data_IF_099140975920
#
_entry.id   IF_099140975920
#
_cell.length_a   1.000
_cell.length_b   1.000
_cell.length_c   1.000
_cell.angle_alpha   90.00
_cell.angle_beta   90.00
_cell.angle_gamma   90.00
#
_symmetry.space_group_name_H-M   'P 1'
#
loop_
_entity.id
_entity.type
_entity.pdbx_description
1 polymer ?
#
# COMPACT_ATOMS: atom_id res chain seq x y z
N UNK A 1 -4.96 27.98 0.39
CA UNK A 1 -5.66 26.79 1.01
C UNK A 1 -6.04 26.45 1.78
N UNK A 2 -6.73 25.20 1.89
CA UNK A 2 -6.73 24.55 3.13
C UNK A 2 -6.11 23.18 3.42
N UNK A 3 -5.84 22.71 4.06
CA UNK A 3 -5.42 21.32 4.31
C UNK A 3 -4.94 20.98 6.18
N UNK A 4 -4.31 19.44 5.97
CA UNK A 4 -4.74 18.92 7.01
C UNK A 4 -3.36 18.74 7.34
N UNK A 5 -2.80 19.52 8.32
CA UNK A 5 -1.29 19.97 8.40
C UNK A 5 -0.99 19.15 9.89
N UNK A 6 -0.02 17.68 9.54
CA UNK A 6 0.46 16.96 10.91
C UNK A 6 1.77 18.01 11.56
N UNK A 7 1.87 18.37 12.53
CA UNK A 7 2.72 18.39 13.55
C UNK A 7 3.34 17.85 14.57
N UNK A 8 4.52 17.20 14.54
CA UNK A 8 4.47 16.19 15.68
C UNK A 8 4.83 16.46 17.01
N UNK A 9 3.76 15.69 18.02
CA UNK A 9 3.64 16.03 19.88
C UNK A 9 4.31 15.01 20.07
N UNK A 10 5.47 14.26 21.03
CA UNK A 10 5.49 13.64 21.89
C UNK A 10 4.54 13.26 22.66
N UNK A 11 3.81 13.83 23.63
CA UNK A 11 2.69 13.04 24.41
C UNK A 11 1.90 12.57 23.52
N UNK A 12 1.12 13.60 22.52
CA UNK A 12 0.21 13.09 21.62
C UNK A 12 0.19 11.46 21.13
N UNK A 13 1.69 11.77 20.99
CA UNK A 13 2.29 10.62 19.95
C UNK A 13 1.80 8.93 20.82
N UNK A 14 2.42 9.17 22.24
CA UNK A 14 2.51 8.34 23.37
C UNK A 14 1.13 8.06 23.88
N UNK A 15 -0.06 8.69 23.97
CA UNK A 15 -1.55 8.81 24.81
C UNK A 15 -1.76 7.89 23.23
N UNK A 16 -1.76 8.51 21.88
CA UNK A 16 -2.39 7.77 20.98
C UNK A 16 -2.03 6.04 20.78
N UNK A 17 -0.61 5.85 21.28
CA UNK A 17 -0.24 4.49 21.15
C UNK A 17 -0.81 3.62 21.90
N UNK A 18 -0.70 4.48 23.40
CA UNK A 18 -1.32 3.25 24.69
C UNK A 18 -2.68 3.10 24.36
N UNK A 19 -3.73 4.15 23.76
CA UNK A 19 -5.02 4.22 23.75
C UNK A 19 -5.34 3.67 22.59
N UNK A 20 -4.64 3.31 21.56
CA UNK A 20 -4.98 3.06 20.66
C UNK A 20 -6.36 3.49 19.43
N UNK A 21 -7.11 2.74 18.80
CA UNK A 21 -8.07 3.56 18.38
C UNK A 21 -9.11 3.91 19.15
N UNK A 22 -8.88 3.58 20.56
CA UNK A 22 -9.51 4.34 21.62
C UNK A 22 -9.44 6.13 21.75
N UNK A 23 -8.19 6.52 21.20
CA UNK A 23 -7.53 7.78 21.43
C UNK A 23 -8.49 8.64 20.09
N UNK A 24 -9.17 9.63 21.14
CA UNK A 24 -9.81 10.29 20.14
C UNK A 24 -9.08 11.21 18.75
N UNK A 25 -9.75 10.78 17.70
CA UNK A 25 -9.09 11.63 16.83
C UNK A 25 -9.06 13.13 16.44
N UNK A 26 -9.93 13.72 17.19
CA UNK A 26 -9.13 15.25 17.54
C UNK A 26 -8.48 15.82 18.57
N UNK A 27 -7.96 14.38 19.28
CA UNK A 27 -6.70 15.12 19.98
C UNK A 27 -5.14 14.36 19.56
N UNK A 28 -5.59 13.88 17.97
CA UNK A 28 -4.66 13.64 17.39
C UNK A 28 -3.19 15.03 17.08
N UNK A 29 -2.13 14.83 16.61
CA UNK A 29 -1.58 15.82 15.95
C UNK A 29 -1.95 16.10 14.49
N UNK A 30 -2.81 16.24 14.36
CA UNK A 30 -3.58 16.62 12.61
C UNK A 30 -4.83 17.96 13.24
N UNK A 31 -4.48 18.80 12.44
CA UNK A 31 -4.93 20.27 12.23
C UNK A 31 -5.23 20.47 10.71
N UNK A 32 -6.86 20.88 11.01
CA UNK A 32 -6.98 21.59 9.55
C UNK A 32 -6.87 23.24 9.66
N UNK A 33 -6.05 23.38 8.36
CA UNK A 33 -5.49 24.94 8.94
C UNK A 33 -5.70 25.76 7.45
N UNK A 34 -5.23 26.71 7.48
CA UNK A 34 -5.15 28.00 6.13
C UNK A 34 -3.55 27.81 6.17
N UNK A 35 -3.38 27.00 5.11
CA UNK A 35 -1.87 27.19 4.46
C UNK A 35 -1.91 28.39 3.34
N UNK A 36 -0.47 28.51 2.85
CA UNK A 36 -0.44 29.39 1.70
C UNK A 36 -0.51 28.68 0.97
N UNK A 37 -0.38 29.14 -0.57
CA UNK A 37 -0.36 28.23 -1.79
C UNK A 37 0.98 27.31 -1.63
N UNK A 38 1.04 26.18 -2.47
CA UNK A 38 2.45 25.52 -2.37
C UNK A 38 3.27 26.16 -3.19
N UNK A 39 4.54 26.24 -3.11
CA UNK A 39 5.62 26.92 -4.21
C UNK A 39 5.61 25.98 -4.90
N UNK A 40 6.54 26.26 -5.84
CA UNK A 40 6.54 25.46 -7.46
C UNK A 40 8.05 25.29 -7.80
N UNK A 41 8.75 24.54 -7.07
CA UNK A 41 9.76 24.54 -7.33
C UNK A 41 10.16 23.92 -8.52
N UNK A 42 11.50 24.31 -9.32
CA UNK A 42 11.59 23.64 -10.79
C UNK A 42 11.37 22.35 -10.85
N UNK A 43 11.03 22.16 -12.02
CA UNK A 43 10.22 20.39 -12.32
C UNK A 43 9.31 19.96 -11.73
N UNK A 44 8.53 20.70 -11.06
CA UNK A 44 6.91 20.67 -10.55
C UNK A 44 5.85 21.17 -11.05
N UNK A 45 4.90 20.81 -11.00
CA UNK A 45 3.58 21.15 -11.26
C UNK A 45 2.54 21.43 -9.89
N UNK A 46 1.56 22.46 -9.81
CA UNK A 46 0.83 22.51 -9.22
C UNK A 46 -0.37 21.92 -9.68
N UNK A 47 -0.90 20.95 -8.54
CA UNK A 47 -2.17 20.67 -8.49
C UNK A 47 -3.42 20.56 -7.91
N UNK A 48 -4.56 20.55 -8.31
CA UNK A 48 -6.03 20.86 -7.68
C UNK A 48 -5.78 19.19 -7.32
N UNK A 49 -6.10 18.53 -6.02
CA UNK A 49 -6.62 17.36 -5.81
C UNK A 49 -8.33 17.46 -5.36
N UNK A 50 -8.57 16.05 -5.86
CA UNK A 50 -9.74 15.90 -6.37
C UNK A 50 -9.79 14.70 -5.40
N UNK A 51 -9.59 13.82 -5.38
CA UNK A 51 -9.49 12.69 -3.94
C UNK A 51 -8.23 11.89 -3.47
N UNK A 52 -7.99 12.23 -2.46
CA UNK A 52 -6.70 12.02 -1.62
C UNK A 52 -7.01 10.81 -0.80
N UNK A 53 -6.27 9.38 -0.57
CA UNK A 53 -6.71 8.34 0.51
C UNK A 53 -6.35 8.31 1.68
N UNK A 54 -7.07 7.72 2.68
CA UNK A 54 -6.44 7.52 3.94
C UNK A 54 -5.54 6.19 4.01
N UNK A 55 -4.09 5.94 3.96
CA UNK A 55 -3.74 4.75 4.26
C UNK A 55 -3.67 4.12 5.50
N UNK A 56 -2.76 3.14 5.61
CA UNK A 56 -2.81 2.63 7.03
C UNK A 56 -1.27 2.73 7.67
N UNK A 57 -0.29 3.36 7.11
CA UNK A 57 0.62 4.15 6.98
C UNK A 57 0.43 6.07 7.58
N UNK A 58 -0.51 6.26 7.07
CA UNK A 58 -0.82 7.28 7.59
C UNK A 58 -1.64 7.18 9.58
N UNK A 59 -2.20 5.86 9.02
CA UNK A 59 -2.55 5.94 10.46
C UNK A 59 -1.65 5.46 11.26
N UNK A 60 -0.85 4.41 11.06
CA UNK A 60 0.57 4.12 11.78
C UNK A 60 1.12 5.08 12.64
N UNK A 61 1.55 6.03 11.44
CA UNK A 61 2.23 7.61 12.00
C UNK A 61 1.22 8.23 13.05
N UNK A 62 0.23 8.85 12.79
CA UNK A 62 -1.09 9.09 13.52
C UNK A 62 -1.44 8.48 15.07
N UNK A 63 -1.66 7.10 15.06
CA UNK A 63 -1.35 6.40 16.33
C UNK A 63 -0.27 5.76 17.00
N UNK A 64 1.12 6.33 16.58
CA UNK A 64 2.29 6.01 17.28
C UNK A 64 2.66 4.80 16.99
N UNK A 65 2.05 3.94 16.01
CA UNK A 65 2.28 2.39 15.26
C UNK A 65 3.71 2.28 14.08
N UNK A 66 3.90 3.32 14.12
CA UNK A 66 5.04 3.18 13.13
C UNK A 66 6.44 2.75 13.62
N UNK A 67 7.27 2.12 13.27
CA UNK A 67 8.48 1.31 13.81
C UNK A 67 9.15 2.66 13.73
N UNK A 68 10.09 3.06 15.03
CA UNK A 68 11.14 3.70 15.13
C UNK A 68 12.51 4.18 13.87
N UNK A 69 12.48 2.55 13.89
CA UNK A 69 13.79 2.94 12.64
C UNK A 69 13.52 3.92 11.54
N UNK A 70 11.82 3.84 11.18
CA UNK A 70 11.93 4.93 9.74
C UNK A 70 11.72 6.41 9.95
N UNK A 71 11.78 6.68 11.62
CA UNK A 71 11.74 8.15 11.92
C UNK A 71 12.33 9.17 11.35
N UNK A 72 13.57 8.66 10.71
CA UNK A 72 14.73 9.61 10.12
C UNK A 72 14.51 9.38 8.44
N UNK A 73 13.50 8.65 7.83
CA UNK A 73 13.08 8.53 6.84
C UNK A 73 12.15 9.69 6.45
N UNK A 74 11.09 10.17 7.58
CA UNK A 74 10.50 11.21 6.92
C UNK A 74 10.93 12.63 7.65
N UNK A 75 10.14 13.76 7.64
CA UNK A 75 10.41 14.79 7.81
C UNK A 75 9.01 15.78 8.03
N UNK A 76 8.89 16.64 8.97
CA UNK A 76 7.76 16.99 9.35
C UNK A 76 8.02 18.60 9.94
N UNK A 77 6.78 19.54 9.94
CA UNK A 77 5.49 19.44 9.81
C UNK A 77 5.27 19.03 8.34
N UNK A 78 3.94 18.38 8.06
CA UNK A 78 3.64 17.91 6.68
C UNK A 78 2.39 17.82 6.49
N UNK A 79 1.54 18.06 5.60
CA UNK A 79 0.49 17.54 4.88
C UNK A 79 0.39 16.66 4.45
N UNK A 80 -0.41 15.55 5.37
CA UNK A 80 -0.44 14.27 4.81
C UNK A 80 -1.00 13.69 3.17
N UNK A 81 -0.95 12.06 3.31
CA UNK A 81 -1.73 11.91 2.11
C UNK A 81 -1.28 11.67 1.01
N UNK A 82 -0.76 10.41 0.61
CA UNK A 82 0.25 9.96 -0.63
C UNK A 82 -0.33 9.42 -1.79
N UNK A 83 -1.92 8.38 -1.47
CA UNK A 83 -2.58 8.37 -2.60
C UNK A 83 -3.66 9.15 -2.80
N UNK A 84 -3.02 9.69 -3.90
CA UNK A 84 -3.70 11.03 -5.18
C UNK A 84 -4.42 10.80 -5.98
N UNK A 85 -5.50 11.42 -6.34
CA UNK A 85 -6.12 11.42 -7.64
C UNK A 85 -5.90 12.97 -7.39
N UNK A 86 -5.57 13.42 -8.62
CA UNK A 86 -5.75 15.23 -8.58
C UNK A 86 -5.83 15.96 -9.98
N UNK A 87 -5.71 17.16 -10.89
CA UNK A 87 -6.35 17.63 -11.73
C UNK A 87 -5.23 18.41 -12.44
N UNK A 88 -4.12 18.85 -13.47
CA UNK A 88 -3.64 19.48 -14.06
C UNK A 88 -4.17 19.99 -15.23
N UNK A 89 -4.04 21.34 -15.90
CA UNK A 89 -4.77 21.90 -16.51
C UNK A 89 -6.27 21.08 -16.87
N UNK A 90 -7.09 20.50 -16.39
CA UNK A 90 -8.32 20.43 -16.68
C UNK A 90 -8.58 18.76 -16.77
N UNK A 91 -6.79 17.96 -16.94
CA UNK A 91 -6.21 16.64 -16.99
C UNK A 91 -6.38 15.91 -15.67
N UNK A 92 -7.42 14.81 -15.72
CA UNK A 92 -7.42 14.22 -14.55
C UNK A 92 -6.02 13.47 -14.27
N UNK A 93 -5.19 13.20 -13.56
CA UNK A 93 -3.59 12.54 -13.09
C UNK A 93 -3.85 11.78 -11.72
N UNK A 94 -3.31 11.09 -11.88
CA UNK A 94 -2.87 10.36 -10.42
C UNK A 94 -1.25 10.65 -10.09
N UNK A 95 -0.67 10.50 -8.87
CA UNK A 95 0.91 10.40 -8.83
C UNK A 95 1.14 9.70 -7.94
N UNK A 96 2.45 9.98 -8.55
CA UNK A 96 3.24 8.85 -7.77
C UNK A 96 4.11 9.54 -7.06
N UNK A 97 3.87 9.08 -5.29
CA UNK A 97 4.83 10.40 -4.63
C UNK A 97 5.72 9.93 -4.33
N UNK A 98 6.62 8.67 -4.55
CA UNK A 98 8.19 8.46 -3.89
C UNK A 98 9.11 9.39 -4.64
N UNK A 99 10.06 9.52 -3.50
CA UNK A 99 10.87 11.37 -3.72
C UNK A 99 12.30 10.30 -3.92
N UNK A 100 12.66 10.55 -5.04
CA UNK A 100 14.30 9.83 -5.53
C UNK A 100 15.07 10.72 -5.94
N UNK A 101 16.45 10.63 -6.50
CA UNK A 101 17.47 11.40 -6.79
C UNK A 101 17.47 12.81 -7.96
N UNK A 102 16.13 12.42 -8.24
CA UNK A 102 15.93 13.27 -9.55
C UNK A 102 14.63 14.33 -8.79
N UNK A 103 14.14 13.96 -8.18
CA UNK A 103 13.09 15.13 -7.29
C UNK A 103 13.55 16.09 -6.13
N UNK A 104 14.84 15.49 -6.05
CA UNK A 104 16.33 15.83 -4.77
C UNK A 104 17.40 16.90 -5.08
N UNK A 105 17.11 16.79 -6.98
CA UNK A 105 18.38 17.71 -7.40
C UNK A 105 20.19 16.97 -7.48
N UNK A 106 19.41 15.49 -6.96
CA UNK A 106 20.62 15.10 -7.05
C UNK A 106 21.47 13.47 -8.47
N UNK A 107 22.97 13.38 -8.61
CA UNK A 107 22.63 12.42 -9.73
C UNK A 107 22.27 11.16 -8.79
N UNK A 108 21.86 10.33 -9.79
CA UNK A 108 21.66 8.76 -9.64
C UNK A 108 22.45 8.15 -8.80
N UNK A 109 21.68 7.37 -7.54
CA UNK A 109 22.84 6.56 -6.61
C UNK A 109 22.39 5.63 -7.24
N UNK A 110 23.10 4.46 -6.82
CA UNK A 110 22.82 2.92 -7.38
C UNK A 110 21.40 2.09 -7.52
N UNK A 111 20.73 2.61 -6.55
CA UNK A 111 19.63 2.20 -6.38
C UNK A 111 18.71 2.78 -7.55
N UNK A 112 18.58 4.34 -7.97
CA UNK A 112 17.95 4.70 -8.95
C UNK A 112 18.66 4.44 -10.40
N UNK A 113 19.74 4.07 -10.38
CA UNK A 113 20.54 4.01 -11.67
C UNK A 113 19.77 2.60 -12.40
N UNK A 114 19.17 1.73 -11.43
CA UNK A 114 18.39 0.29 -11.84
C UNK A 114 17.27 0.26 -11.92
N UNK A 115 16.76 1.71 -11.51
CA UNK A 115 15.41 1.72 -11.35
C UNK A 115 14.54 1.61 -10.94
N UNK A 116 15.05 0.96 -9.63
CA UNK A 116 14.84 1.23 -7.91
C UNK A 116 14.89 2.13 -6.99
N UNK A 117 14.03 3.11 -8.12
CA UNK A 117 13.94 4.68 -6.84
C UNK A 117 13.35 4.52 -6.06
N UNK A 118 12.82 3.64 -5.85
CA UNK A 118 11.59 3.55 -4.16
C UNK A 118 12.53 2.88 -3.45
N UNK A 119 14.28 2.35 -3.76
CA UNK A 119 14.95 1.78 -2.62
C UNK A 119 16.17 3.40 -2.77
N UNK A 120 16.03 4.26 -2.64
CA UNK A 120 16.98 5.69 -3.34
C UNK A 120 17.75 5.52 -1.89
N UNK A 121 19.35 5.64 -2.15
CA UNK A 121 20.13 6.13 -1.27
C UNK A 121 20.04 6.89 -0.27
N UNK A 122 19.51 8.30 -1.00
CA UNK A 122 19.79 9.73 -0.89
C UNK A 122 18.36 10.08 -0.35
N UNK A 123 17.52 8.98 0.16
CA UNK A 123 16.18 9.46 0.77
C UNK A 123 15.63 10.76 1.91
N UNK A 124 17.47 11.24 2.61
CA UNK A 124 17.25 12.23 3.60
C UNK A 124 18.39 13.68 2.81
N UNK A 125 19.17 13.56 1.71
CA UNK A 125 19.84 14.32 0.97
C UNK A 125 18.96 15.01 0.11
N UNK A 126 20.11 16.23 -0.69
CA UNK A 126 19.90 16.84 -1.70
C UNK A 126 18.58 17.88 -1.15
N UNK A 127 18.05 18.63 -2.24
CA UNK A 127 16.76 19.82 -1.95
C UNK A 127 15.60 19.54 -0.96
N UNK A 128 15.65 18.21 -0.65
CA UNK A 128 14.20 18.38 -0.14
C UNK A 128 14.54 17.50 1.39
N UNK A 129 13.71 17.32 1.97
CA UNK A 129 13.50 16.95 3.21
C UNK A 129 13.83 15.62 3.50
N UNK A 130 13.68 14.52 4.15
CA UNK A 130 13.70 13.40 3.95
C UNK A 130 12.31 12.97 3.84
N UNK A 131 11.52 11.52 3.33
CA UNK A 131 10.45 11.09 3.06
C UNK A 131 9.95 10.89 1.37
N UNK A 132 8.69 10.98 1.62
CA UNK A 132 7.89 11.05 -0.19
C UNK A 132 6.80 11.73 0.17
N UNK A 133 5.99 12.25 -1.12
CA UNK A 133 4.95 13.03 -0.91
C UNK A 133 4.16 12.62 0.03
N UNK A 134 3.71 13.65 1.07
CA UNK A 134 2.63 13.46 2.16
C UNK A 134 3.61 12.94 3.53
N UNK A 135 4.79 12.78 3.18
CA UNK A 135 5.44 12.67 4.21
C UNK A 135 7.07 13.35 4.59
N UNK A 136 7.04 14.38 3.72
CA UNK A 136 8.25 15.13 3.56
C UNK A 136 7.87 16.62 4.15
N UNK A 137 8.49 17.24 4.48
CA UNK A 137 8.17 19.13 4.98
C UNK A 137 8.27 19.94 3.77
N UNK A 138 8.49 19.42 3.23
CA UNK A 138 8.82 20.77 1.82
C UNK A 138 7.83 20.52 0.51
N UNK A 139 7.14 19.39 0.85
CA UNK A 139 6.26 18.86 0.02
C UNK A 139 4.80 18.53 0.54
N UNK A 140 3.71 19.17 0.55
CA UNK A 140 2.71 18.68 0.86
C UNK A 140 2.18 17.93 0.10
N UNK A 141 1.30 16.61 0.83
CA UNK A 141 0.27 15.52 0.30
C UNK A 141 -1.08 16.35 0.33
N UNK A 142 -1.73 14.67 -0.35
CA UNK A 142 -3.09 14.95 -0.89
C UNK A 142 -4.38 15.31 -0.15
N UNK A 143 -4.04 15.67 1.47
CA UNK A 143 -5.44 15.89 2.46
C UNK A 143 -4.74 17.45 2.33
N UNK A 144 -4.85 18.10 1.01
CA UNK A 144 -5.12 19.74 1.22
C UNK A 144 -5.80 19.55 -0.38
N UNK A 145 -6.22 21.47 -0.92
CA UNK A 145 -6.92 21.37 -1.82
C UNK A 145 -6.20 21.52 -2.89
N UNK A 146 -4.66 21.88 -2.83
CA UNK A 146 -4.18 21.66 -3.97
C UNK A 146 -2.12 21.28 -3.56
N UNK A 147 -1.36 21.11 -4.26
CA UNK A 147 -0.10 20.35 -3.80
C UNK A 147 0.92 20.77 -4.73
N UNK A 148 2.02 19.73 -4.92
CA UNK A 148 2.67 20.24 -6.11
C UNK A 148 3.70 18.83 -5.96
N UNK A 149 3.46 18.26 -7.21
CA UNK A 149 4.83 17.15 -7.67
C UNK A 149 5.41 17.62 -9.08
N UNK A 150 6.83 16.37 -8.89
CA UNK A 150 7.38 16.34 -10.07
C UNK A 150 7.06 16.13 -11.15
N UNK A 151 6.92 16.87 -11.99
CA UNK A 151 6.48 16.54 -13.57
C UNK A 151 6.34 14.89 -13.99
N UNK A 152 7.66 14.28 -13.62
CA UNK A 152 7.76 12.84 -13.96
C UNK A 152 7.39 11.64 -13.14
N UNK A 153 6.57 12.41 -12.07
CA UNK A 153 5.50 12.00 -11.44
C UNK A 153 4.14 11.73 -11.36
N UNK A 154 3.79 12.64 -12.19
CA UNK A 154 2.16 12.81 -12.48
C UNK A 154 1.71 11.77 -13.90
N UNK A 155 0.66 11.36 -13.85
CA UNK A 155 0.26 10.01 -14.53
C UNK A 155 -0.95 10.71 -14.90
N UNK A 156 -1.12 11.08 -16.14
CA UNK A 156 -2.35 11.15 -17.09
C UNK A 156 -3.18 9.75 -16.82
N UNK A 157 -4.44 9.79 -17.11
CA UNK A 157 -5.57 8.54 -16.42
C UNK A 157 -6.64 8.75 -17.14
N UNK A 158 -7.00 7.76 -17.85
CA UNK A 158 -8.07 7.65 -18.93
C UNK A 158 -9.51 7.92 -18.35
N UNK A 159 -10.30 8.56 -19.28
CA UNK A 159 -11.22 9.58 -19.04
C UNK A 159 -12.42 8.02 -18.44
N UNK A 160 -12.44 7.08 -18.93
CA UNK A 160 -13.18 6.12 -19.01
C UNK A 160 -13.09 5.32 -17.66
N UNK A 161 -11.61 5.64 -16.52
CA UNK A 161 -11.89 5.24 -15.58
C UNK A 161 -12.36 5.90 -14.15
N UNK A 162 -12.79 5.35 -13.58
CA UNK A 162 -13.99 6.39 -12.29
C UNK A 162 -12.57 6.96 -11.39
N UNK A 163 -12.96 8.12 -10.80
CA UNK A 163 -12.59 8.47 -9.87
C UNK A 163 -12.39 7.91 -8.21
N UNK A 164 -12.66 6.51 -8.14
CA UNK A 164 -12.71 5.84 -7.16
C UNK A 164 -12.22 4.78 -7.31
N UNK A 165 -11.84 4.73 -9.04
CA UNK A 165 -10.85 3.41 -9.04
C UNK A 165 -9.04 4.04 -9.28
N UNK A 166 -9.30 5.42 -9.86
CA UNK A 166 -8.04 5.91 -9.74
C UNK A 166 -7.20 6.64 -8.80
N UNK A 167 -8.14 6.77 -7.51
CA UNK A 167 -7.39 7.39 -6.37
C UNK A 167 -6.90 5.78 -5.38
N UNK A 168 -7.23 4.54 -6.22
CA UNK A 168 -6.50 2.97 -5.63
C UNK A 168 -5.55 2.90 -6.56
N UNK A 169 -5.21 3.66 -7.46
CA UNK A 169 -3.60 3.59 -8.64
C UNK A 169 -2.15 3.11 -7.28
N UNK A 170 -1.85 4.38 -6.28
CA UNK A 170 -0.64 4.28 -5.42
C UNK A 170 -1.13 2.61 -4.95
N UNK A 171 -1.71 1.72 -3.99
CA UNK A 171 -1.77 1.00 -3.19
C UNK A 171 -2.23 -0.29 -4.04
N UNK A 172 -2.58 -0.38 -5.71
CA UNK A 172 -2.75 -1.33 -6.53
C UNK A 172 -0.75 -1.04 -7.07
N UNK A 173 -0.21 0.13 -7.54
CA UNK A 173 0.75 -0.08 -7.55
C UNK A 173 1.80 -1.12 -6.78
N UNK A 174 1.43 -1.07 -5.08
CA UNK A 174 2.16 -1.28 -3.97
C UNK A 174 2.10 -3.16 -4.73
N UNK A 175 1.17 -3.26 -4.90
CA UNK A 175 0.61 -4.94 -4.93
C UNK A 175 1.03 -5.29 -6.32
N UNK A 176 1.20 -5.19 -7.23
CA UNK A 176 1.83 -4.94 -8.67
C UNK A 176 3.53 -5.37 -8.09
N UNK A 177 4.00 -4.40 -7.53
CA UNK A 177 5.47 -4.63 -7.28
C UNK A 177 5.65 -5.98 -6.36
N UNK A 178 4.91 -6.20 -5.30
CA UNK A 178 4.95 -7.32 -4.39
C UNK A 178 4.95 -8.50 -5.41
N UNK A 179 3.65 -8.37 -5.89
CA UNK A 179 3.47 -10.08 -6.82
C UNK A 179 4.77 -10.15 -7.63
N UNK A 180 5.20 -9.32 -8.21
CA UNK A 180 6.58 -9.25 -9.45
C UNK A 180 7.91 -9.71 -8.11
N UNK A 181 8.43 -9.23 -7.08
CA UNK A 181 9.02 -9.25 -6.35
C UNK A 181 8.82 -10.84 -5.86
N UNK A 182 7.89 -11.31 -5.82
CA UNK A 182 7.48 -13.06 -4.92
C UNK A 182 7.70 -14.04 -6.38
N UNK A 183 6.72 -13.90 -6.98
CA UNK A 183 6.80 -14.22 -8.47
C UNK A 183 7.28 -14.11 -9.81
N UNK A 184 7.66 -13.01 -10.29
CA UNK A 184 8.27 -12.51 -11.28
C UNK A 184 9.43 -13.21 -11.71
N UNK A 185 9.57 -13.70 -13.02
CA UNK A 185 10.68 -15.17 -14.01
C UNK A 185 11.93 -13.92 -13.69
N UNK A 186 12.12 -12.41 -14.21
CA UNK A 186 13.18 -11.75 -14.04
C UNK A 186 12.99 -10.42 -13.47
N UNK A 187 14.12 -9.41 -12.88
CA UNK A 187 13.80 -7.83 -13.16
C UNK A 187 13.77 -7.89 -14.71
N UNK A 188 12.98 -6.82 -14.84
CA UNK A 188 12.96 -6.10 -16.03
C UNK A 188 14.35 -5.82 -16.68
N UNK A 189 14.93 -6.04 -18.20
CA UNK A 189 15.74 -5.01 -18.27
C UNK A 189 15.83 -3.95 -18.29
N UNK A 190 16.67 -3.40 -17.77
CA UNK A 190 17.21 -1.70 -17.76
C UNK A 190 16.71 -0.74 -18.55
N UNK A 191 16.97 -1.17 -19.73
CA UNK A 191 16.52 -0.83 -20.66
C UNK A 191 15.35 -0.29 -21.93
N UNK A 192 14.34 -0.70 -20.76
CA UNK A 192 12.77 0.13 -21.15
C UNK A 192 12.66 1.10 -21.24
N UNK A 193 12.62 1.97 -21.97
CA UNK A 193 11.95 2.90 -22.21
C UNK A 193 11.07 2.80 -23.11
N UNK A 194 9.54 3.66 -22.67
CA UNK A 194 8.64 3.43 -23.10
C UNK A 194 8.54 3.53 -24.81
N UNK A 195 8.41 2.75 -25.08
CA UNK A 195 7.82 2.64 -26.86
C UNK A 195 6.42 3.49 -27.24
N UNK A 196 6.04 4.01 -28.42
CA UNK A 196 5.03 4.45 -28.60
C UNK A 196 3.63 3.62 -28.86
N UNK A 197 3.92 2.27 -29.11
CA UNK A 197 3.23 1.43 -29.25
C UNK A 197 3.26 0.23 -28.78
N UNK A 198 2.69 -0.17 -27.93
CA UNK A 198 2.81 -1.92 -27.22
C UNK A 198 1.76 -2.51 -26.02
N UNK A 199 1.34 -3.78 -26.29
CA UNK A 199 0.47 -4.40 -24.96
C UNK A 199 2.00 -4.99 -24.26
N UNK A 200 1.45 -3.78 -23.75
CA UNK A 200 2.49 -4.58 -21.69
C UNK A 200 2.09 -5.46 -21.07
N UNK A 201 0.73 -5.97 -21.05
CA UNK A 201 0.41 -7.21 -20.81
C UNK A 201 1.43 -8.45 -20.86
N UNK A 202 1.92 -8.16 -22.28
CA UNK A 202 2.76 -10.13 -22.55
C UNK A 202 4.39 -10.03 -21.84
N UNK A 203 4.69 -8.80 -20.98
CA UNK A 203 5.63 -8.80 -20.52
C UNK A 203 6.42 -9.34 -19.24
N UNK A 204 5.22 -9.23 -18.41
CA UNK A 204 5.21 -10.28 -17.21
C UNK A 204 5.36 -11.59 -17.19
N UNK A 205 6.20 -12.57 -17.26
CA UNK A 205 6.08 -13.91 -17.24
C UNK A 205 6.58 -14.21 -15.67
N UNK A 206 5.13 -14.76 -15.34
CA UNK A 206 4.81 -15.02 -13.68
C UNK A 206 5.36 -16.63 -13.75
N UNK A 207 5.41 -17.04 -12.58
CA UNK A 207 6.04 -18.21 -11.88
C UNK A 207 5.02 -18.52 -10.42
N UNK A 208 3.38 -18.27 -11.15
CA UNK A 208 2.70 -18.62 -10.19
C UNK A 208 2.61 -20.01 -9.47
N UNK A 209 2.02 -19.67 -8.37
CA UNK A 209 2.00 -21.20 -7.43
C UNK A 209 1.09 -21.87 -8.04
N UNK A 210 0.40 -22.92 -7.48
CA UNK A 210 -0.50 -24.39 -8.29
C UNK A 210 -1.76 -23.01 -7.47
N UNK A 211 -1.37 -22.38 -6.47
CA UNK A 211 -2.62 -21.69 -5.49
C UNK A 211 -2.27 -21.14 -4.56
N UNK A 212 -2.74 -19.86 -4.04
CA UNK A 212 -2.95 -19.05 -3.15
C UNK A 212 -3.57 -18.63 -2.40
N UNK A 213 -3.26 -18.16 -1.33
CA UNK A 213 -4.15 -17.38 0.22
C UNK A 213 -3.59 -15.79 0.20
N UNK A 214 -4.75 -14.97 0.02
CA UNK A 214 -4.62 -13.93 0.48
C UNK A 214 -5.26 -13.81 2.28
N UNK A 215 -4.47 -13.48 3.17
CA UNK A 215 -4.40 -13.20 4.67
C UNK A 215 -4.32 -11.79 4.95
N UNK A 216 -6.60 -11.45 4.98
CA UNK A 216 -6.62 -10.20 5.15
C UNK A 216 -7.23 -9.59 3.60
N UNK A 217 -8.13 -9.43 4.06
CA UNK A 217 -9.24 -8.91 3.29
C UNK A 217 -9.66 -7.08 2.87
N UNK A 218 -8.53 -6.54 3.41
CA UNK A 218 -8.64 -5.19 3.66
C UNK A 218 -8.17 -4.18 1.90
N UNK A 219 -8.04 -3.28 2.03
CA UNK A 219 -7.75 -2.31 0.90
C UNK A 219 -6.55 -3.10 -0.09
N UNK A 220 -5.16 -3.41 0.39
CA UNK A 220 -4.59 -4.63 -0.12
C UNK A 220 -4.60 -5.67 -0.81
N UNK A 221 -5.52 -6.56 0.55
CA UNK A 221 -5.69 -7.99 0.33
C UNK A 221 -6.69 -7.83 -0.77
N UNK A 222 -7.55 -6.81 -0.97
CA UNK A 222 -8.62 -7.22 -1.92
C UNK A 222 -8.06 -6.55 -3.36
N UNK A 223 -7.69 -5.15 -3.49
CA UNK A 223 -6.32 -5.00 -4.63
C UNK A 223 -5.57 -6.42 -5.12
N UNK A 224 -4.74 -7.06 -3.73
CA UNK A 224 -4.11 -8.42 -4.74
C UNK A 224 -4.89 -9.04 -5.18
N UNK A 225 -6.19 -9.60 -4.74
CA UNK A 225 -6.91 -10.45 -5.68
C UNK A 225 -7.27 -10.06 -6.75
N UNK A 226 -7.47 -8.80 -7.13
CA UNK A 226 -7.83 -8.35 -8.21
C UNK A 226 -6.67 -8.02 -9.12
N UNK A 227 -5.90 -8.11 -8.47
CA UNK A 227 -4.22 -7.57 -9.67
C UNK A 227 -4.12 -9.19 -9.96
N UNK A 228 -3.98 -10.28 -8.99
CA UNK A 228 -3.39 -11.45 -9.28
C UNK A 228 -4.88 -12.02 -10.49
N UNK A 229 -5.57 -11.71 -11.05
CA UNK A 229 -6.71 -12.05 -11.71
C UNK A 229 -6.35 -11.34 -13.29
N UNK A 230 -6.41 -9.92 -12.98
CA UNK A 230 -5.79 -8.84 -14.35
C UNK A 230 -4.24 -9.45 -14.58
N UNK A 231 -3.06 -10.13 -14.00
CA UNK A 231 -1.90 -10.40 -14.60
C UNK A 231 -1.92 -12.19 -15.28
N UNK A 232 -3.38 -12.66 -15.04
CA UNK A 232 -3.29 -13.77 -15.67
C UNK A 232 -3.49 -15.18 -14.67
N UNK A 233 -3.36 -14.96 -13.09
CA UNK A 233 -3.95 -15.84 -12.33
C UNK A 233 -4.65 -16.88 -12.61
N UNK A 234 -4.75 -18.39 -12.78
CA UNK A 234 -6.30 -18.60 -13.22
C UNK A 234 -6.47 -20.00 -11.87
N UNK A 235 -5.37 -20.30 -11.23
CA UNK A 235 -5.22 -20.76 -9.95
C UNK A 235 -6.43 -21.03 -9.27
N UNK A 236 -6.66 -21.56 -8.04
CA UNK A 236 -7.54 -21.69 -7.20
C UNK A 236 -6.96 -20.51 -6.01
N UNK A 237 -7.67 -19.33 -5.64
CA UNK A 237 -7.53 -18.05 -4.99
C UNK A 237 -8.49 -18.06 -3.77
N UNK A 238 -8.06 -17.93 -2.62
CA UNK A 238 -8.55 -18.02 -1.78
C UNK A 238 -7.88 -17.01 -0.96
N UNK A 239 -9.15 -16.57 0.32
CA UNK A 239 -9.03 -15.29 1.14
C UNK A 239 -9.50 -15.19 2.23
N UNK A 240 -9.02 -14.83 3.21
CA UNK A 240 -9.37 -14.48 4.50
C UNK A 240 -9.84 -13.26 5.00
N UNK A 241 -11.77 -13.66 5.30
CA UNK A 241 -12.18 -12.55 5.34
C UNK A 241 -13.14 -12.34 6.60
N UNK A 242 -12.64 -10.93 7.80
CA UNK A 242 -13.49 -11.64 8.98
C UNK A 242 -14.82 -10.79 8.92
N UNK A 243 -14.96 -10.38 8.05
CA UNK A 243 -16.33 -8.96 7.84
C UNK A 243 -17.05 -9.19 6.32
N UNK A 244 -18.43 -9.37 6.30
CA UNK A 244 -19.16 -9.30 5.28
C UNK A 244 -19.06 -8.67 4.32
N UNK A 245 -19.10 -7.46 4.05
CA UNK A 245 -18.60 -6.66 3.47
C UNK A 245 -17.09 -6.80 2.65
N UNK A 246 -16.26 -7.14 3.40
CA UNK A 246 -14.67 -7.99 2.65
C UNK A 246 -14.70 -8.82 1.99
N UNK A 247 -15.73 -10.02 2.88
CA UNK A 247 -15.97 -11.25 2.06
C UNK A 247 -16.52 -10.94 0.68
N UNK A 248 -17.63 -10.33 0.72
CA UNK A 248 -18.34 -9.89 -0.76
C UNK A 248 -17.98 -9.29 -1.87
N UNK A 249 -16.89 -8.12 -1.41
CA UNK A 249 -15.58 -7.81 -2.28
C UNK A 249 -14.70 -8.70 -2.58
N UNK A 250 -14.04 -9.53 -1.98
CA UNK A 250 -13.03 -10.67 -2.32
C UNK A 250 -13.50 -11.59 -3.24
N UNK A 251 -15.14 -11.96 -3.18
CA UNK A 251 -15.39 -12.60 -3.62
C UNK A 251 -15.92 -12.28 -5.54
N UNK A 252 -16.38 -10.97 -5.78
CA UNK A 252 -16.65 -9.86 -6.56
C UNK A 252 -15.22 -9.92 -7.13
N UNK A 253 -14.12 -8.98 -6.88
CA UNK A 253 -12.61 -9.28 -7.26
C UNK A 253 -11.93 -10.58 -8.04
N UNK A 254 -12.32 -11.96 -7.71
CA UNK A 254 -12.00 -12.64 -8.00
C UNK A 254 -11.45 -14.03 -7.33
N UNK A 255 -12.30 -13.73 -5.92
CA UNK A 255 -11.44 -15.00 -4.72
C UNK A 255 -12.38 -16.08 -5.15
N UNK A 256 -12.08 -17.35 -5.44
CA UNK A 256 -13.00 -18.66 -5.92
C UNK A 256 -13.79 -18.84 -4.49
N UNK A 257 -13.04 -18.56 -3.21
CA UNK A 257 -13.69 -19.17 -2.07
C UNK A 257 -12.61 -18.17 -0.61
N UNK A 258 -13.48 -18.21 0.26
CA UNK A 258 -13.79 -17.18 1.71
C UNK A 258 -13.56 -17.45 2.44
N UNK A 259 -12.82 -17.70 3.42
CA UNK A 259 -12.66 -17.90 5.16
C UNK A 259 -12.78 -17.18 6.18
N UNK A 260 -13.41 -17.48 7.31
CA UNK A 260 -13.78 -16.66 8.38
C UNK A 260 -12.22 -16.42 9.29
N UNK A 261 -11.29 -17.72 8.52
CA UNK A 261 -9.60 -17.91 9.45
C UNK A 261 -8.81 -18.12 8.67
N UNK A 262 -7.63 -18.22 8.84
CA UNK A 262 -6.82 -18.74 8.47
C UNK A 262 -6.34 -20.39 8.88
N UNK A 263 -7.11 -20.79 9.94
CA UNK A 263 -7.72 -22.18 10.35
C UNK A 263 -8.16 -22.62 9.53
N UNK A 264 -9.46 -21.82 9.56
CA UNK A 264 -10.77 -23.07 8.75
C UNK A 264 -9.89 -22.89 7.03
N UNK A 265 -8.81 -21.92 6.49
CA UNK A 265 -8.30 -22.38 5.18
C UNK A 265 -7.60 -23.44 5.13
N UNK A 266 -6.52 -23.46 6.22
CA UNK A 266 -5.45 -24.78 6.02
C UNK A 266 -6.35 -26.03 6.36
N UNK A 267 -7.14 -25.94 7.62
CA UNK A 267 -8.12 -27.16 7.19
C UNK A 267 -8.89 -27.64 5.87
N UNK A 268 -9.30 -26.32 5.27
CA UNK A 268 -9.73 -26.98 3.29
C UNK A 268 -9.05 -27.02 3.12
N UNK A 269 -7.36 -26.92 2.87
CA UNK A 269 -6.46 -27.31 1.87
C UNK A 269 -5.73 -28.70 2.61
N UNK A 270 -6.25 -29.33 3.80
CA UNK A 270 -6.01 -30.55 3.71
C UNK A 270 -4.83 -30.48 4.67
N UNK A 271 -4.08 -29.19 5.24
CA UNK A 271 -3.38 -29.14 6.62
C UNK A 271 -3.22 -29.71 7.35
N UNK A 272 -2.33 -31.15 7.86
CA UNK A 272 -2.06 -31.87 9.10
C UNK A 272 -1.84 -30.35 10.13
N UNK A 273 -2.65 -30.43 11.45
CA UNK A 273 -2.29 -29.84 12.94
C UNK A 273 -1.73 -30.82 13.84
N UNK A 274 -0.62 -30.46 14.02
CA UNK A 274 0.38 -31.07 15.37
C UNK A 274 0.36 -30.27 16.80
N UNK A 275 0.20 -30.90 17.61
CA UNK A 275 0.07 -29.97 19.19
C UNK A 275 1.78 -30.51 19.99
N UNK A 276 2.33 -29.73 19.70
CA UNK A 276 3.43 -29.56 20.62
C UNK A 276 3.74 -29.40 21.91
N UNK A 277 4.49 -29.00 22.41
CA UNK A 277 4.67 -29.47 24.22
C UNK A 277 3.98 -27.75 24.94
N UNK A 278 3.92 -27.56 26.07
CA UNK A 278 3.24 -26.78 26.56
C UNK A 278 1.90 -25.97 25.44
N UNK A 279 0.92 -27.10 25.10
CA UNK A 279 0.27 -26.38 24.27
C UNK A 279 0.49 -25.85 22.54
N UNK A 280 1.88 -25.62 22.15
CA UNK A 280 2.05 -25.24 21.11
C UNK A 280 1.57 -26.36 19.84
N UNK A 281 1.56 -25.31 18.42
CA UNK A 281 0.56 -25.88 17.17
C UNK A 281 1.50 -25.31 16.06
N UNK A 282 1.94 -26.64 15.06
CA UNK A 282 2.50 -26.88 14.60
C UNK A 282 1.47 -27.23 12.88
N UNK A 283 1.82 -27.04 11.72
CA UNK A 283 1.08 -27.21 10.89
C UNK A 283 2.09 -27.59 9.60
N UNK A 284 1.76 -29.02 9.05
CA UNK A 284 2.19 -29.45 7.78
C UNK A 284 1.12 -29.33 6.24
N UNK A 285 1.53 -28.88 5.53
CA UNK A 285 1.00 -28.66 4.19
C UNK A 285 0.23 -26.96 4.42
N UNK A 286 -1.08 -26.84 3.44
CA UNK A 286 -1.01 -25.38 3.14
C UNK A 286 -0.83 -25.29 1.80
N UNK A 287 -0.67 -23.52 1.59
CA UNK A 287 -0.78 -23.12 0.19
C UNK A 287 0.45 -23.03 -0.29
N UNK A 288 0.64 -23.18 -1.33
CA UNK A 288 2.11 -22.52 -1.97
C UNK A 288 2.39 -21.37 -2.05
N UNK A 289 1.48 -20.74 -2.32
CA UNK A 289 1.73 -19.04 -2.41
C UNK A 289 0.91 -18.21 -1.43
N UNK A 290 1.17 -17.85 -0.44
CA UNK A 290 0.26 -16.91 0.56
C UNK A 290 0.86 -14.94 0.60
N UNK A 291 -0.30 -14.65 0.45
CA UNK A 291 0.42 -12.72 0.48
C UNK A 291 -0.57 -13.00 2.14
N UNK A 292 0.34 -11.91 2.99
CA UNK A 292 0.56 -11.43 3.95
C UNK A 292 -0.05 -9.79 3.79
N UNK A 293 -1.37 -9.32 4.10
CA UNK A 293 -2.02 -8.08 3.40
C UNK A 293 -2.50 -7.48 5.04
N UNK A 294 -2.90 -8.17 5.93
CA UNK A 294 -3.35 -7.41 7.34
C UNK A 294 -3.18 -6.61 8.07
N UNK A 295 -1.48 -6.58 7.93
CA UNK A 295 -0.17 -6.03 8.70
C UNK A 295 -0.41 -5.75 10.16
N UNK A 296 -0.62 -6.93 10.32
CA UNK A 296 -0.50 -7.29 12.25
C UNK A 296 0.15 -8.22 12.54
N UNK A 297 0.91 -8.39 13.35
CA UNK A 297 2.02 -9.73 14.13
C UNK A 297 0.95 -10.51 13.54
N UNK A 298 -0.20 -10.69 14.29
CA UNK A 298 -1.07 -11.97 14.32
C UNK A 298 -1.04 -12.75 12.70
N UNK A 299 -1.64 -11.80 11.72
CA UNK A 299 -1.72 -11.87 10.57
C UNK A 299 -0.44 -12.56 9.69
N UNK A 300 0.84 -12.10 10.40
CA UNK A 300 2.31 -12.70 9.97
C UNK A 300 2.37 -13.96 10.35
N UNK A 301 2.35 -13.90 11.41
CA UNK A 301 2.24 -15.46 12.40
C UNK A 301 1.02 -16.36 11.53
N UNK A 302 -0.32 -15.81 11.26
CA UNK A 302 -0.80 -16.99 10.43
C UNK A 302 -0.66 -17.27 8.76
N UNK A 303 -0.11 -16.31 8.63
CA UNK A 303 0.63 -16.96 6.93
C UNK A 303 1.40 -17.69 6.75
N UNK A 304 2.12 -17.26 7.92
CA UNK A 304 3.79 -18.16 8.04
C UNK A 304 3.51 -19.47 8.32
N UNK A 305 2.44 -19.97 9.08
CA UNK A 305 1.44 -21.40 9.41
C UNK A 305 0.90 -21.75 8.35
N UNK A 306 0.00 -20.51 7.26
CA UNK A 306 -0.69 -20.97 6.18
C UNK A 306 0.25 -21.44 4.74
N UNK A 307 1.18 -21.45 4.68
CA UNK A 307 2.03 -21.45 3.32
C UNK A 307 2.42 -23.34 3.66
N UNK A 308 2.78 -23.69 3.16
CA UNK A 308 3.22 -24.73 2.67
C UNK A 308 4.76 -24.98 2.54
N UNK A 309 5.25 -26.39 3.11
CA UNK A 309 7.04 -27.07 3.27
C UNK A 309 7.58 -25.86 1.54
N UNK A 310 8.61 -25.38 1.42
CA UNK A 310 8.91 -24.95 0.44
C UNK A 310 8.00 -23.71 0.02
N UNK A 311 7.42 -23.29 0.15
CA UNK A 311 6.12 -22.45 -0.25
C UNK A 311 6.52 -20.84 0.15
N UNK A 312 5.95 -20.03 -0.53
CA UNK A 312 6.43 -18.03 -0.31
C UNK A 312 4.98 -17.58 0.29
N UNK A 313 5.73 -16.66 1.28
CA UNK A 313 4.70 -15.42 1.82
C UNK A 313 4.99 -14.33 1.34
N UNK A 314 4.14 -13.67 0.56
CA UNK A 314 4.65 -12.45 0.28
C UNK A 314 4.04 -11.44 1.70
N UNK A 315 4.94 -10.95 1.71
CA UNK A 315 5.00 -9.70 3.04
C UNK A 315 4.28 -8.56 2.31
N UNK A 316 3.00 -7.72 2.39
CA UNK A 316 2.52 -6.61 1.43
C UNK A 316 1.67 -5.56 3.35
N UNK A 317 1.32 -6.67 3.81
CA UNK A 317 1.31 -5.54 5.11
C UNK A 317 2.40 -4.79 6.26
N UNK A 318 2.42 -4.22 6.97
CA UNK A 318 3.78 -3.51 7.21
C UNK A 318 3.57 -3.99 8.94
N UNK A 319 3.68 -5.26 9.75
CA UNK A 319 3.68 -4.64 10.65
C UNK A 319 5.18 -4.32 11.56
N UNK A 320 4.93 -3.01 12.24
CA UNK A 320 5.88 -2.33 12.71
C UNK A 320 7.46 -3.04 13.64
N UNK A 321 6.48 -3.87 14.42
CA UNK A 321 7.28 -3.96 15.66
C UNK A 321 6.92 -5.53 16.09
N UNK A 322 6.92 -6.38 16.37
CA UNK A 322 6.37 -7.91 16.25
C UNK A 322 7.18 -8.94 16.91
N UNK A 323 7.14 -9.46 17.70
CA UNK A 323 7.29 -11.22 18.56
C UNK A 323 7.23 -11.86 17.37
N UNK A 324 7.39 -12.20 16.54
CA UNK A 324 7.63 -13.56 15.82
C UNK A 324 8.17 -14.68 16.04
N UNK A 325 7.86 -16.10 15.86
CA UNK A 325 8.85 -17.16 15.97
C UNK A 325 9.03 -17.67 14.16
N UNK A 326 10.31 -17.84 14.24
CA UNK A 326 11.33 -17.78 12.93
C UNK A 326 11.51 -19.34 12.35
N UNK A 327 11.44 -20.14 13.43
CA UNK A 327 11.68 -21.77 13.42
C UNK A 327 11.20 -21.92 11.98
N UNK A 328 9.71 -22.18 11.63
CA UNK A 328 9.11 -22.58 10.45
C UNK A 328 9.77 -22.11 8.94
N UNK A 329 10.48 -20.83 9.24
CA UNK A 329 11.03 -20.52 7.72
C UNK A 329 12.60 -21.69 7.47
N UNK A 330 13.26 -22.15 8.80
CA UNK A 330 14.45 -22.74 8.37
C UNK A 330 13.88 -24.28 8.12
N UNK A 331 12.95 -24.59 9.44
CA UNK A 331 12.68 -26.12 9.37
C UNK A 331 11.88 -26.79 8.01
N UNK A 332 10.69 -25.75 7.18
CA UNK A 332 10.03 -26.06 6.56
C UNK A 332 10.47 -25.18 5.09
N UNK A 333 11.69 -24.30 5.08
CA UNK A 333 12.16 -24.23 4.19
C UNK A 333 11.54 -22.87 3.21
N UNK A 334 10.56 -21.82 4.35
CA UNK A 334 9.58 -20.72 4.11
C UNK A 334 10.29 -19.78 3.47
N UNK A 335 9.61 -19.17 2.50
CA UNK A 335 10.48 -18.29 1.67
C UNK A 335 9.54 -17.31 1.93
N UNK A 336 10.41 -15.83 2.94
CA UNK A 336 9.81 -14.42 3.59
C UNK A 336 10.22 -13.50 2.22
N UNK A 337 9.22 -12.69 1.45
CA UNK A 337 9.18 -11.67 0.92
C UNK A 337 9.21 -10.68 1.11
N UNK A 338 9.99 -9.74 1.62
CA UNK A 338 9.31 -8.14 1.73
C UNK A 338 9.15 -7.26 0.71
N UNK A 339 8.29 -6.01 0.73
CA UNK A 339 8.21 -5.41 -0.32
C UNK A 339 8.10 -4.07 0.37
N UNK A 340 8.59 -2.47 -0.29
CA UNK A 340 8.19 -1.85 -0.07
C UNK A 340 8.00 -0.78 -1.29
N UNK A 341 6.88 0.11 -1.34
CA UNK A 341 6.62 0.78 -1.99
C UNK A 341 6.43 0.36 -3.73
N UNK A 342 7.19 1.17 -4.52
CA UNK A 342 7.49 0.64 -6.09
C UNK A 342 8.31 1.22 -6.84
N UNK A 343 8.34 0.77 -7.71
CA UNK A 343 9.28 1.69 -8.59
C UNK A 343 8.55 2.12 -9.57
N UNK A 344 9.28 3.26 -10.53
CA UNK A 344 8.70 3.99 -11.58
C UNK A 344 7.54 3.10 -12.35
N UNK A 345 8.50 2.15 -13.33
CA UNK A 345 8.16 1.43 -13.76
C UNK A 345 6.66 0.84 -13.62
N UNK A 346 6.66 0.34 -12.30
CA UNK A 346 5.68 -0.44 -11.45
C UNK A 346 4.09 0.73 -11.60
N UNK A 347 4.33 1.77 -10.92
CA UNK A 347 3.41 2.51 -10.95
C UNK A 347 3.10 2.86 -12.90
N UNK A 348 3.92 3.40 -13.59
CA UNK A 348 3.34 3.57 -14.58
C UNK A 348 2.62 2.46 -15.22
N UNK A 349 2.60 0.99 -14.94
CA UNK A 349 2.19 -0.16 -15.37
C UNK A 349 0.99 -0.28 -14.52
N UNK A 350 0.84 0.09 -13.47
CA UNK A 350 -0.53 -0.05 -12.69
C UNK A 350 -1.64 1.40 -13.18
N UNK A 351 -0.94 2.03 -13.37
CA UNK A 351 -1.84 2.99 -14.62
C UNK A 351 -2.76 2.99 -15.49
N UNK A 352 -1.88 1.96 -16.29
CA UNK A 352 -1.95 1.26 -17.61
C UNK A 352 -3.32 -0.06 -17.52
N UNK A 353 -3.15 -0.49 -16.26
CA UNK A 353 -4.05 -1.39 -16.27
C UNK A 353 -5.19 -1.40 -15.33
N UNK A 354 -5.11 0.21 -14.77
CA UNK A 354 -6.97 0.55 -13.94
C UNK A 354 -7.96 0.16 -15.16
N UNK A 355 -8.30 0.19 -16.28
CA UNK A 355 -8.93 -0.16 -17.43
C UNK A 355 -9.17 -1.40 -16.84
N UNK A 356 -8.82 -2.00 -16.65
CA UNK A 356 -9.07 -3.63 -16.33
C UNK A 356 -9.18 -4.05 -15.13
N UNK A 357 -9.10 -2.93 -14.11
CA UNK A 357 -9.18 -3.39 -12.53
C UNK A 357 -10.94 -2.98 -12.32
N UNK A 358 -11.46 -3.15 -13.00
CA UNK A 358 -13.39 -2.75 -12.79
C UNK A 358 -13.27 -4.05 -11.66
N UNK A 359 -13.92 -3.16 -10.81
CA UNK A 359 -14.85 -3.57 -9.46
C UNK A 359 -14.39 -3.09 -8.25
N UNK A 360 -13.06 -2.40 -8.75
CA UNK A 360 -12.40 -2.29 -7.38
C UNK A 360 -13.03 -0.90 -6.70
N UNK A 361 -13.62 -0.20 -7.84
CA UNK A 361 -14.46 1.24 -7.30
C UNK A 361 -15.42 1.24 -6.16
N UNK A 362 -15.87 0.10 -5.86
CA UNK A 362 -16.23 -0.54 -4.70
C UNK A 362 -15.57 -0.54 -3.29
N UNK A 363 -14.65 -0.43 -3.17
CA UNK A 363 -13.65 -0.49 -2.19
C UNK A 363 -13.77 0.83 -1.87
N UNK A 364 -14.10 2.00 -2.24
CA UNK A 364 -14.41 3.33 -1.37
C UNK A 364 -15.42 3.47 -1.31
N UNK A 365 -15.63 2.72 0.28
CA UNK A 365 -16.93 2.95 1.02
C UNK A 365 -17.53 4.56 1.46
N UNK A 366 -16.29 5.04 1.83
CA UNK A 366 -16.81 6.52 2.56
C UNK A 366 -15.75 8.10 1.89
N UNK A 367 -16.57 8.80 1.74
CA UNK A 367 -15.78 10.28 1.25
C UNK A 367 -16.02 11.50 2.26
N UNK A 368 -15.19 12.05 2.46
CA UNK A 368 -15.11 13.20 3.46
C UNK A 368 -14.76 14.67 2.94
N UNK A 369 -15.50 15.36 3.42
CA UNK A 369 -14.03 16.80 3.49
C UNK A 369 -13.25 17.43 4.69
N UNK A 370 -12.55 17.50 4.00
CA UNK A 370 -11.63 18.24 5.38
C UNK A 370 -11.91 18.59 6.37
N UNK A 371 -12.69 19.05 6.72
CA UNK A 371 -13.53 19.44 7.62
C UNK A 371 -14.02 18.27 8.62
N UNK A 372 -14.38 17.46 7.87
CA UNK A 372 -14.71 16.07 8.99
C UNK A 372 -14.08 14.97 8.76
N UNK A 373 -12.43 15.37 9.10
CA UNK A 373 -11.51 14.61 8.84
C UNK A 373 -11.39 13.92 10.74
N UNK A 374 -11.78 14.27 10.94
CA UNK A 374 -11.85 13.15 12.58
C UNK A 374 -12.97 12.21 12.31
N UNK A 375 -14.17 12.53 11.95
CA UNK A 375 -14.51 11.33 11.40
C UNK A 375 -14.34 10.19 10.58
N UNK A 376 -13.61 10.81 9.51
CA UNK A 376 -12.74 10.33 8.16
C UNK A 376 -11.97 9.07 8.98
N UNK A 377 -11.05 9.94 10.22
CA UNK A 377 -10.12 8.67 10.29
C UNK A 377 -10.50 7.98 11.71
N UNK A 378 -11.66 8.24 11.80
CA UNK A 378 -12.53 7.38 13.32
C UNK A 378 -13.41 6.01 12.24
N UNK A 379 -13.48 6.22 10.71
CA UNK A 379 -14.07 5.02 9.73
C UNK A 379 -12.49 4.86 9.45
N UNK A 380 -11.88 5.13 8.98
CA UNK A 380 -10.83 4.26 8.71
C UNK A 380 -10.11 3.02 9.96
N UNK A 381 -9.72 3.65 11.32
CA UNK A 381 -8.94 3.43 11.85
C UNK A 381 -9.59 2.29 12.82
N UNK A 382 -11.47 2.45 12.77
CA UNK A 382 -11.92 1.23 13.37
C UNK A 382 -12.75 -0.07 12.52
N UNK A 383 -12.08 0.35 11.23
CA UNK A 383 -12.32 -0.80 9.84
C UNK A 383 -13.85 -0.72 9.27
N UNK A 384 -14.73 0.63 9.51
CA UNK A 384 -15.86 0.74 9.28
C UNK A 384 -15.87 0.80 7.43
N UNK A 385 -14.79 1.55 7.54
CA UNK A 385 -14.29 1.91 5.88
C UNK A 385 -13.70 0.69 5.31
N UNK A 386 -13.35 0.32 4.25
CA UNK A 386 -12.73 -0.33 3.37
C UNK A 386 -11.52 0.37 3.11
N UNK A 387 -11.80 1.63 2.06
CA UNK A 387 -11.26 2.52 1.76
C UNK A 387 -12.12 3.76 2.07
N UNK A 388 -11.04 4.80 2.85
CA UNK A 388 -11.93 6.38 3.25
C UNK A 388 -10.80 7.10 2.39
N UNK A 389 -11.32 7.96 1.63
CA UNK A 389 -10.89 9.06 1.03
C UNK A 389 -11.26 11.20 1.37
N UNK A 390 -10.95 11.78 1.17
CA UNK A 390 -11.15 13.26 1.27
C UNK A 390 -11.03 14.00 0.10
N UNK A 391 -12.41 14.30 0.15
CA UNK A 391 -12.28 15.36 -1.28
C UNK A 391 -12.09 16.62 -0.75
N UNK A 392 -11.28 17.39 -0.56
CA UNK A 392 -10.47 18.28 -0.03
C UNK A 392 -10.99 19.89 -0.69
#
# INVERSE_FOLDING_TARGET
MRGLLFTPSIPRYVAAKLLGKRYPPRALSLQLTTLPEPERPPGFERLKVRLAGICGSDLALLYGKQAPTLSGMFSFPAVLGHEILAELGGVRVVVNPVLACLERGLPDCPACARGDDHLCFNVAEGNLGPGMVGFCRDLGGGWAQRMVAHRERIFPIDEQVPDERAVLTEPAAVVLHGLRQAWGKSRLPTEFRPGPEGSYLSTYSMNWPAEMLVVGAGTIGLLTIKMLRVLGFEGPLFAVARHPRQAELAQLLGANQIFPSTQAAQQAAGARRYRGILGATSWRGGFEGVVEASGSPAGLQEATWAVREGGRVLLLGAPATAFHDFSPYWFREIGLIGSYAYSWDDFAQTVKLLPEMKGIEAMVTHRFGLEAWPEAIKAAVTRRGIKVVFKP
#
